data_IF_593595928377
#
_entry.id   IF_593595928377
#
_cell.length_a   1.000
_cell.length_b   1.000
_cell.length_c   1.000
_cell.angle_alpha   90.00
_cell.angle_beta   90.00
_cell.angle_gamma   90.00
#
_symmetry.space_group_name_H-M   'P 1'
#
loop_
_entity.id
_entity.type
_entity.pdbx_description
1 polymer ?
#
# COMPACT_ATOMS: atom_id res chain seq x y z
N UNK A 1 13.50 8.74 -2.52
CA UNK A 1 12.72 9.39 -1.49
C UNK A 1 11.56 9.00 -1.09
N UNK A 2 10.83 9.23 0.14
CA UNK A 2 9.68 9.25 0.35
C UNK A 2 8.98 9.69 -0.82
N UNK A 3 7.60 9.35 -1.37
CA UNK A 3 6.79 10.20 -2.01
C UNK A 3 5.40 10.47 -1.45
N UNK A 4 4.85 10.75 -2.19
CA UNK A 4 3.27 11.23 -1.52
C UNK A 4 2.56 9.55 -2.68
N UNK A 5 3.09 8.85 -3.74
CA UNK A 5 3.06 7.94 -4.55
C UNK A 5 3.75 6.99 -4.14
N UNK A 6 3.08 5.91 -3.87
CA UNK A 6 3.57 4.47 -4.11
C UNK A 6 3.20 3.80 -5.06
N UNK A 7 4.51 2.81 -5.52
CA UNK A 7 3.83 1.89 -6.61
C UNK A 7 3.94 1.08 -6.36
N UNK A 8 3.04 -0.44 -6.48
CA UNK A 8 3.33 -1.91 -6.10
C UNK A 8 2.95 -2.98 -7.20
N UNK A 9 3.15 -3.57 -7.59
CA UNK A 9 2.49 -5.11 -8.86
C UNK A 9 2.42 -6.45 -7.97
N UNK A 10 1.56 -6.49 -8.29
CA UNK A 10 1.39 -8.14 -8.02
C UNK A 10 1.61 -8.80 -9.02
N UNK A 11 2.44 -10.22 -9.22
CA UNK A 11 2.96 -10.82 -10.28
C UNK A 11 3.33 -12.84 -9.66
N UNK A 12 2.64 -13.77 -10.11
CA UNK A 12 3.03 -14.79 -9.59
C UNK A 12 2.56 -15.05 -7.87
N UNK A 13 1.35 -14.07 -7.74
CA UNK A 13 0.57 -14.37 -6.03
C UNK A 13 1.71 -13.48 -5.12
N UNK A 14 2.43 -13.12 -5.36
CA UNK A 14 3.28 -12.16 -4.73
C UNK A 14 3.23 -10.70 -5.50
N UNK A 15 3.42 -9.90 -4.16
CA UNK A 15 4.11 -8.12 -4.46
C UNK A 15 5.58 -8.37 -4.97
N UNK A 16 5.80 -7.65 -5.55
CA UNK A 16 7.18 -7.53 -6.11
C UNK A 16 8.30 -6.51 -5.29
N UNK A 17 7.47 -6.06 -3.77
CA UNK A 17 8.24 -5.31 -3.16
C UNK A 17 7.17 -5.90 -1.42
N UNK A 18 8.43 -6.08 -0.68
CA UNK A 18 8.06 -6.50 0.57
C UNK A 18 7.99 -5.39 1.95
N UNK A 19 8.22 -4.16 1.13
CA UNK A 19 8.34 -2.88 1.81
C UNK A 19 7.81 -1.77 0.83
N UNK A 20 6.71 -0.51 1.56
CA UNK A 20 6.25 0.22 0.76
C UNK A 20 6.53 1.56 1.64
N UNK A 21 6.86 2.75 0.94
CA UNK A 21 7.22 3.93 2.07
C UNK A 21 6.50 5.00 1.18
N UNK A 22 5.88 5.61 2.63
CA UNK A 22 5.09 6.71 1.90
C UNK A 22 5.47 8.12 2.82
N UNK A 23 4.81 9.27 2.33
CA UNK A 23 5.16 10.78 3.31
C UNK A 23 3.71 10.90 4.24
N UNK A 24 4.23 10.90 5.37
CA UNK A 24 3.34 11.46 6.75
C UNK A 24 2.34 12.29 6.55
N UNK A 25 1.17 12.51 7.06
CA UNK A 25 0.43 13.38 7.46
C UNK A 25 -0.27 14.51 5.79
N UNK A 26 -0.46 13.36 4.29
CA UNK A 26 -0.93 14.04 3.68
C UNK A 26 -1.49 12.94 3.35
N UNK A 27 -2.57 12.57 2.13
CA UNK A 27 -3.51 11.57 1.37
C UNK A 27 -2.03 10.86 0.51
N UNK A 28 -2.17 9.63 0.52
CA UNK A 28 -1.17 8.14 0.19
C UNK A 28 -1.91 7.95 -1.35
N UNK A 29 -0.94 8.09 -2.42
CA UNK A 29 -1.77 7.32 -3.27
C UNK A 29 -0.63 6.25 -3.84
N UNK A 30 -1.46 4.95 -3.99
CA UNK A 30 -0.70 3.73 -4.41
C UNK A 30 -1.10 3.50 -5.45
N UNK A 31 -0.48 3.12 -6.33
CA UNK A 31 -0.97 3.34 -8.27
C UNK A 31 -0.66 1.45 -7.92
N UNK A 32 -1.47 0.56 -8.01
CA UNK A 32 -1.66 -0.76 -8.00
C UNK A 32 -1.43 -1.65 -9.18
N UNK A 33 -0.12 -2.46 -9.79
CA UNK A 33 -0.46 -3.19 -11.08
C UNK A 33 -0.68 -4.54 -10.70
N UNK A 34 -1.78 -5.04 -11.06
CA UNK A 34 -2.13 -6.74 -10.67
C UNK A 34 -1.46 -7.40 -12.63
N UNK A 35 -0.49 -7.98 -12.31
CA UNK A 35 0.15 -7.99 -13.85
C UNK A 35 -0.45 -9.86 -13.97
N UNK A 36 -1.24 -10.54 -12.93
CA UNK A 36 -2.17 -11.67 -12.74
C UNK A 36 -2.93 -11.78 -13.64
N UNK A 37 -3.09 -12.35 -14.17
CA UNK A 37 -4.71 -12.70 -15.43
C UNK A 37 -5.67 -13.14 -15.01
N UNK A 38 -6.40 -12.91 -14.55
CA UNK A 38 -7.84 -13.31 -13.90
C UNK A 38 -7.40 -13.54 -12.19
N UNK A 39 -6.87 -12.80 -11.70
CA UNK A 39 -6.46 -13.32 -10.17
C UNK A 39 -7.21 -11.89 -9.78
N UNK A 40 -7.88 -11.74 -8.63
CA UNK A 40 -8.15 -10.82 -7.54
C UNK A 40 -7.00 -10.53 -6.64
N UNK A 41 -6.49 -9.18 -6.75
CA UNK A 41 -5.58 -8.78 -5.78
C UNK A 41 -5.95 -7.23 -5.29
N UNK A 42 -5.47 -7.22 -4.37
CA UNK A 42 -5.83 -5.72 -3.19
C UNK A 42 -4.66 -5.41 -2.62
N UNK A 43 -4.66 -4.02 -2.07
CA UNK A 43 -3.85 -3.73 -0.72
C UNK A 43 -4.53 -3.22 0.15
N UNK A 44 -4.45 -3.96 1.03
CA UNK A 44 -4.72 -3.10 2.50
C UNK A 44 -4.05 -2.63 3.52
N UNK A 45 -4.39 -1.79 4.75
CA UNK A 45 -3.41 -1.77 5.05
C UNK A 45 -4.05 -1.80 6.54
N UNK A 46 -2.94 -2.33 7.48
CA UNK A 46 -3.54 -2.53 8.99
C UNK A 46 -2.69 -1.88 10.00
N UNK A 47 -2.88 -1.55 11.27
CA UNK A 47 -1.84 -1.54 12.65
C UNK A 47 -0.72 -2.34 12.53
N UNK A 48 -1.02 -3.61 12.40
CA UNK A 48 -0.42 -4.80 12.22
C UNK A 48 -0.50 -6.08 11.93
N UNK A 49 -0.05 -7.00 11.68
CA UNK A 49 -0.06 -8.25 11.23
C UNK A 49 -1.10 -9.54 11.68
N UNK A 50 -2.09 -8.89 12.59
CA UNK A 50 -3.16 -9.36 13.45
C UNK A 50 -4.47 -8.85 12.69
N UNK A 51 -3.97 -8.35 11.63
CA UNK A 51 -5.40 -7.67 10.47
C UNK A 51 -6.78 -7.37 11.43
N UNK A 52 -6.73 -6.76 12.77
CA UNK A 52 -7.81 -6.71 13.29
C UNK A 52 -8.53 -5.53 13.22
N UNK A 53 -7.25 -4.23 13.10
CA UNK A 53 -7.25 -2.89 12.93
C UNK A 53 -7.22 -2.36 11.38
N UNK A 54 -8.22 -2.24 10.68
CA UNK A 54 -7.65 -1.74 9.16
C UNK A 54 -8.00 -0.04 8.86
N UNK A 55 -6.69 0.34 8.43
CA UNK A 55 -6.64 1.90 8.23
C UNK A 55 -6.77 2.15 6.99
N UNK A 56 -6.79 1.09 5.86
CA UNK A 56 -7.56 0.93 4.92
C UNK A 56 -8.00 0.20 3.73
N UNK A 57 -8.66 -0.02 2.79
CA UNK A 57 -8.47 -1.41 2.27
C UNK A 57 -9.26 -1.51 0.74
N UNK A 58 -8.49 -1.55 0.22
CA UNK A 58 -8.58 -1.06 -1.49
C UNK A 58 -9.68 -2.14 -2.22
N UNK A 59 -10.58 -1.45 -2.81
CA UNK A 59 -11.20 -2.64 -3.65
C UNK A 59 -10.74 -3.99 -4.77
N UNK A 60 -10.69 -4.82 -4.69
CA UNK A 60 -10.26 -5.76 -4.96
C UNK A 60 -10.62 -5.51 -6.75
N UNK A 61 -9.92 -6.42 -7.44
CA UNK A 61 -9.98 -6.60 -9.17
C UNK A 61 -8.95 -7.26 -9.55
N UNK A 62 -9.16 -7.96 -10.86
CA UNK A 62 -8.80 -8.91 -11.45
C UNK A 62 -7.95 -8.18 -12.69
N UNK A 63 -6.53 -9.12 -12.91
CA UNK A 63 -5.28 -8.24 -13.68
C UNK A 63 -5.92 -8.99 -15.09
N UNK A 64 -5.09 -8.87 -16.17
CA UNK A 64 -4.06 -7.63 -15.94
C UNK A 64 -4.71 -6.31 -16.19
N UNK A 65 -4.22 -5.80 -14.73
CA UNK A 65 -5.11 -4.25 -15.01
C UNK A 65 -4.32 -3.46 -13.71
N UNK A 66 -4.46 -1.87 -13.87
CA UNK A 66 -3.92 -1.12 -12.76
C UNK A 66 -5.14 -0.28 -12.50
N UNK A 67 -4.99 -0.16 -10.68
CA UNK A 67 -6.03 0.63 -10.29
C UNK A 67 -5.02 1.64 -8.92
N UNK A 68 -5.61 2.42 -8.96
CA UNK A 68 -5.01 3.36 -8.27
C UNK A 68 -6.22 3.86 -6.70
N UNK A 69 -5.45 3.71 -5.79
CA UNK A 69 -6.37 3.83 -4.53
C UNK A 69 -5.30 4.87 -3.35
N UNK A 70 -6.62 5.41 -2.77
CA UNK A 70 -6.58 6.76 -1.96
C UNK A 70 -6.15 6.55 -0.44
N UNK A 71 -5.22 6.42 -0.07
CA UNK A 71 -4.90 5.66 1.72
C UNK A 71 -5.43 7.39 1.95
N UNK A 72 -6.10 7.42 3.16
CA UNK A 72 -6.32 8.45 4.17
C UNK A 72 -4.71 9.23 5.01
N UNK A 73 -4.14 10.20 4.67
CA UNK A 73 -3.17 10.91 5.55
C UNK A 73 -3.26 9.49 7.41
N UNK A 74 -2.03 9.00 7.43
CA UNK A 74 -1.12 8.55 8.33
C UNK A 74 -0.07 9.42 8.88
N UNK A 75 -0.68 9.22 9.99
CA UNK A 75 1.10 10.01 11.25
C UNK A 75 2.23 8.72 11.00
N UNK A 76 3.45 9.38 11.04
CA UNK A 76 4.92 8.40 10.67
C UNK A 76 4.36 6.61 11.79
N UNK A 77 5.14 6.36 11.34
CA UNK A 77 4.62 4.88 12.01
C UNK A 77 5.25 3.72 10.92
N UNK A 78 5.27 2.29 11.57
CA UNK A 78 5.20 1.01 11.18
C UNK A 78 3.78 0.78 10.99
N UNK A 79 3.58 0.20 9.62
CA UNK A 79 2.26 -0.70 9.86
C UNK A 79 2.19 -1.56 8.60
N UNK A 80 1.25 -2.67 8.48
CA UNK A 80 1.29 -4.36 7.98
C UNK A 80 0.79 -3.42 6.81
N UNK A 81 0.58 -3.93 5.52
CA UNK A 81 0.04 -4.11 4.34
C UNK A 81 -0.45 -5.42 3.68
N UNK A 82 -1.42 -6.28 3.11
CA UNK A 82 -1.15 -7.46 2.48
C UNK A 82 -2.62 -7.03 1.63
N UNK A 83 -2.18 -8.42 0.92
CA UNK A 83 -3.77 -8.59 0.31
C UNK A 83 -4.84 -9.42 0.78
N UNK A 84 -5.83 -9.25 0.68
CA UNK A 84 -6.91 -10.39 1.53
C UNK A 84 -7.29 -11.15 0.49
N UNK A 85 -7.12 -11.35 -0.37
CA UNK A 85 -7.37 -12.14 -1.19
C UNK A 85 -6.54 -13.57 -0.64
N UNK A 86 -5.27 -13.18 -0.76
CA UNK A 86 -4.03 -13.88 -0.47
C UNK A 86 -3.26 -13.41 -0.06
N UNK A 87 -3.76 -13.81 1.58
CA UNK A 87 -2.95 -13.42 2.83
C UNK A 87 -1.45 -13.55 3.19
N UNK A 88 -0.80 -14.17 2.38
CA UNK A 88 0.68 -14.52 2.58
C UNK A 88 1.75 -13.55 1.56
N UNK A 89 0.73 -12.72 0.68
CA UNK A 89 1.15 -11.37 -0.08
C UNK A 89 0.91 -10.31 1.06
N UNK A 90 2.41 -10.09 1.90
CA UNK A 90 2.45 -9.43 2.54
C UNK A 90 3.39 -8.26 2.71
N UNK A 91 4.08 -7.39 3.63
CA UNK A 91 4.82 -6.76 3.74
C UNK A 91 4.96 -5.69 4.86
N UNK A 92 5.74 -4.88 4.56
CA UNK A 92 5.38 -3.29 5.88
C UNK A 92 5.49 -2.03 4.81
N UNK A 93 4.22 -1.40 5.59
CA UNK A 93 4.15 -0.39 5.43
C UNK A 93 4.91 0.99 6.14
N UNK A 94 5.53 1.79 5.83
CA UNK A 94 6.29 2.72 6.39
C UNK A 94 6.14 4.30 5.95
N UNK A 95 5.62 5.35 6.75
CA UNK A 95 5.12 6.18 6.65
C UNK A 95 5.68 7.01 7.41
N UNK A 96 7.08 7.84 6.85
CA UNK A 96 8.08 8.95 7.59
C UNK A 96 7.52 9.89 7.24
N UNK A 97 8.13 10.95 8.22
CA UNK A 97 7.44 12.25 8.32
C UNK A 97 8.55 13.27 6.94
N UNK A 98 7.47 13.65 6.60
CA UNK A 98 8.46 14.95 4.83
C UNK A 98 9.13 15.40 5.77
N UNK A 99 10.12 15.75 5.08
CA UNK A 99 11.48 17.10 5.19
C UNK A 99 10.24 18.30 5.77
N UNK A 100 10.73 18.99 7.02
CA UNK A 100 10.05 20.03 6.84
C UNK A 100 10.86 21.06 5.49
N UNK A 101 9.30 21.82 4.60
CA UNK A 101 9.62 22.59 3.77
C UNK A 101 10.29 23.59 4.29
N UNK A 102 11.37 24.17 3.66
CA UNK A 102 11.80 25.04 4.26
C UNK A 102 10.75 26.59 4.14
N UNK A 103 10.04 26.62 5.33
CA UNK A 103 9.04 27.84 5.57
C UNK A 103 9.61 29.03 4.63
N UNK A 104 9.01 30.19 4.17
CA UNK A 104 9.49 31.23 3.25
C UNK A 104 8.64 31.66 3.95
#
# INVERSE_FOLDING_TARGET
>A
APSATVEVTAKNIKFDRTTLQALANQAITIVFHNADPGILHNVAIYSDSSAKQSLFVGSTFNGPKTETYHVPALSPGTFYFRCDVHHQMNGTFVVVAGSPSPGG
#
